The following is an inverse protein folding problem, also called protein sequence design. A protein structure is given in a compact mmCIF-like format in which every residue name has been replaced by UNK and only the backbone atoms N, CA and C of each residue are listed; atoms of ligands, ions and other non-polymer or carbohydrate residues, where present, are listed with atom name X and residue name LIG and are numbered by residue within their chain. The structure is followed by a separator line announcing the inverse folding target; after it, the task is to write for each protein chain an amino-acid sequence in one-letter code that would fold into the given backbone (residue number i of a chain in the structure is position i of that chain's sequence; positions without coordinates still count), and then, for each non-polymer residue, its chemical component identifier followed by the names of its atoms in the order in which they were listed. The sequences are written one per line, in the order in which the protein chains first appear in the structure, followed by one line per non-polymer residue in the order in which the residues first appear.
data_IF_580184578185
#
_entry.id   IF_580184578185
#
_cell.length_a   1.000
_cell.length_b   1.000
_cell.length_c   1.000
_cell.angle_alpha   90.00
_cell.angle_beta   90.00
_cell.angle_gamma   90.00
#
_symmetry.space_group_name_H-M   'P 1'
#
loop_
_entity.id
_entity.type
_entity.pdbx_description
1 polymer ?
#
# COMPACT_ATOMS: atom_id res chain seq x y z
N UNK A 1 -18.14 -3.68 -19.35
CA UNK A 1 -17.77 -2.98 -17.51
C UNK A 1 -16.43 -2.24 -17.71
N UNK A 2 -16.55 -1.14 -16.75
CA UNK A 2 -15.15 -0.56 -16.37
C UNK A 2 -14.08 -1.49 -15.54
N UNK A 3 -12.98 -1.49 -16.04
CA UNK A 3 -12.00 -2.30 -15.30
C UNK A 3 -11.69 -1.45 -14.07
N UNK A 4 -11.75 -2.49 -12.90
CA UNK A 4 -11.65 -1.85 -11.87
C UNK A 4 -9.85 -2.21 -11.16
N UNK A 5 -9.58 -1.13 -10.38
CA UNK A 5 -8.47 -1.54 -9.75
C UNK A 5 -8.90 -1.41 -8.05
N UNK A 6 -7.83 -2.01 -7.14
CA UNK A 6 -8.12 -1.57 -5.47
C UNK A 6 -7.03 -1.00 -4.97
N UNK A 7 -7.28 0.08 -4.33
CA UNK A 7 -6.14 0.82 -3.39
C UNK A 7 -6.12 -0.08 -1.95
N UNK A 8 -5.70 -0.55 -1.73
CA UNK A 8 -5.30 -0.80 -0.10
C UNK A 8 -4.40 0.57 0.73
N UNK A 9 -4.88 1.08 1.52
CA UNK A 9 -4.47 1.84 2.59
C UNK A 9 -4.07 1.34 4.03
N UNK A 10 -3.65 1.93 4.79
CA UNK A 10 -3.09 0.98 6.36
C UNK A 10 -4.29 1.55 6.97
N UNK A 11 -5.18 0.87 8.37
CA UNK A 11 -5.77 1.16 9.06
C UNK A 11 -5.21 1.88 10.71
N UNK A 12 -3.99 1.43 10.28
CA UNK A 12 -3.48 2.04 11.74
C UNK A 12 -2.41 3.49 11.53
N UNK A 13 -2.68 3.99 12.78
CA UNK A 13 -2.90 5.22 13.01
C UNK A 13 -1.93 5.92 14.00
N UNK A 14 -1.07 5.40 14.23
CA UNK A 14 -0.15 5.50 15.41
C UNK A 14 1.53 5.09 15.12
N UNK A 15 2.45 5.84 14.97
CA UNK A 15 3.97 5.48 14.96
C UNK A 15 4.30 5.07 16.22
N UNK A 16 4.55 3.69 15.94
CA UNK A 16 4.91 2.64 16.96
C UNK A 16 4.29 3.26 18.57
N UNK A 17 5.57 3.14 19.60
CA UNK A 17 4.95 3.47 20.87
C UNK A 17 5.00 4.91 21.19
N UNK A 18 5.23 5.88 19.64
CA UNK A 18 4.98 7.56 19.81
C UNK A 18 3.99 7.75 19.64
N UNK A 19 3.78 9.48 20.08
CA UNK A 19 2.41 9.90 20.41
C UNK A 19 1.98 10.83 18.60
N UNK A 20 2.85 10.37 17.46
CA UNK A 20 2.62 11.01 16.58
C UNK A 20 2.01 9.89 15.70
N UNK A 21 0.94 10.89 15.55
CA UNK A 21 -0.45 10.15 13.83
C UNK A 21 0.55 9.42 12.44
N UNK A 22 0.47 8.55 12.37
CA UNK A 22 0.59 8.04 11.30
C UNK A 22 -0.76 7.43 10.69
N UNK A 23 -0.78 7.23 9.24
CA UNK A 23 -1.28 6.59 8.12
C UNK A 23 -1.06 6.11 6.66
N UNK A 24 -1.95 6.54 5.97
CA UNK A 24 -1.56 6.06 4.18
C UNK A 24 -0.45 7.82 3.82
N UNK A 25 -0.23 7.80 3.29
CA UNK A 25 0.85 8.87 2.87
C UNK A 25 -0.34 9.47 1.03
N UNK A 26 -0.58 10.71 1.68
CA UNK A 26 -2.13 11.36 0.89
C UNK A 26 -1.55 11.51 -0.60
N UNK A 27 -0.05 12.26 -0.91
CA UNK A 27 -0.06 11.76 -2.48
C UNK A 27 -0.05 11.02 -2.92
N UNK A 28 0.73 9.63 -2.03
CA UNK A 28 0.59 8.35 -2.88
C UNK A 28 -0.64 7.31 -3.44
N UNK A 29 -1.93 7.82 -2.61
CA UNK A 29 -2.86 7.67 -3.10
C UNK A 29 -3.72 9.12 -3.97
N UNK A 30 -3.61 9.92 -4.13
CA UNK A 30 -4.11 11.00 -4.90
C UNK A 30 -3.61 11.08 -6.11
N UNK A 31 -2.37 11.25 -6.75
CA UNK A 31 -1.49 11.38 -7.26
C UNK A 31 -2.05 9.88 -8.92
N UNK A 32 -1.76 8.71 -8.09
CA UNK A 32 -2.36 7.84 -8.85
C UNK A 32 -3.60 7.40 -9.43
N UNK A 33 -4.30 7.83 -8.05
CA UNK A 33 -6.04 7.74 -8.43
C UNK A 33 -6.01 8.95 -9.47
N UNK A 34 -5.97 10.36 -9.54
CA UNK A 34 -5.42 11.30 -10.86
C UNK A 34 -5.54 10.65 -11.83
N UNK A 35 -4.30 9.79 -12.15
CA UNK A 35 -3.96 9.40 -13.46
C UNK A 35 -4.82 8.33 -14.00
N UNK A 36 -5.59 7.86 -12.82
CA UNK A 36 -6.05 6.23 -13.23
C UNK A 36 -7.16 6.19 -13.71
N UNK A 37 -8.25 7.51 -13.06
CA UNK A 37 -9.35 7.74 -12.90
C UNK A 37 -9.72 8.87 -14.37
N UNK A 38 -8.59 9.26 -15.01
CA UNK A 38 -8.43 9.98 -16.23
C UNK A 38 -8.17 9.10 -17.11
N UNK A 39 -7.91 7.82 -16.87
CA UNK A 39 -7.38 6.85 -17.64
C UNK A 39 -9.18 5.99 -18.36
N UNK A 40 -9.89 6.13 -17.15
CA UNK A 40 -11.47 5.32 -17.41
C UNK A 40 -11.17 4.27 -16.40
N UNK A 41 -10.59 4.25 -15.36
CA UNK A 41 -10.44 2.61 -14.51
C UNK A 41 -11.66 3.53 -13.29
N UNK A 42 -12.12 2.65 -12.73
CA UNK A 42 -12.72 2.61 -11.21
C UNK A 42 -11.67 2.02 -10.12
N UNK A 43 -11.74 3.03 -9.09
CA UNK A 43 -11.53 2.84 -7.82
C UNK A 43 -11.99 2.40 -6.39
N UNK A 44 -11.63 1.45 -6.25
CA UNK A 44 -12.32 1.31 -4.66
C UNK A 44 -11.36 1.05 -3.62
N UNK A 45 -11.69 1.19 -2.16
CA UNK A 45 -10.23 1.08 -1.43
C UNK A 45 -10.90 0.20 -0.70
N UNK A 46 -9.81 -0.57 -0.10
CA UNK A 46 -9.70 -1.46 1.58
C UNK A 46 -8.74 -1.45 2.30
N UNK A 47 -9.47 -1.61 3.41
CA UNK A 47 -8.08 -1.25 4.33
C UNK A 47 -8.01 -2.56 5.77
N UNK A 48 -7.03 -3.02 6.34
CA UNK A 48 -6.68 -3.98 7.21
C UNK A 48 -8.27 -4.50 8.11
N UNK A 49 -8.91 -3.20 9.00
CA UNK A 49 -10.22 -3.15 9.61
C UNK A 49 -11.42 -2.93 8.94
N UNK A 50 -11.21 -2.24 7.28
CA UNK A 50 -12.47 -1.77 6.72
C UNK A 50 -12.90 -0.26 7.34
N UNK A 51 -13.65 0.28 6.76
CA UNK A 51 -14.15 1.97 7.75
C UNK A 51 -13.01 2.74 7.31
N UNK A 52 -13.12 4.35 8.27
CA UNK A 52 -12.36 4.98 8.53
C UNK A 52 -10.78 4.85 8.06
N UNK A 53 -10.04 5.28 7.00
CA UNK A 53 -8.61 4.85 6.64
C UNK A 53 -7.76 6.24 7.34
N UNK A 54 -7.25 6.43 7.94
CA UNK A 54 -5.91 7.50 8.90
C UNK A 54 -5.12 7.86 7.95
N UNK A 55 -5.13 9.34 7.31
CA UNK A 55 -4.23 9.93 6.44
C UNK A 55 -3.41 10.46 7.22
N UNK A 56 -1.77 10.89 6.78
CA UNK A 56 -0.49 11.34 7.17
C UNK A 56 -0.21 11.99 5.53
N UNK A 57 0.41 13.15 6.07
CA UNK A 57 1.06 13.99 4.76
C UNK A 57 0.28 14.72 4.14
N UNK A 58 -0.97 15.01 5.23
CA UNK A 58 -2.10 16.45 4.09
C UNK A 58 -1.85 17.71 4.01
N UNK A 59 -1.06 17.34 2.62
CA UNK A 59 -0.65 18.17 2.03
C UNK A 59 -2.03 19.10 0.98
N UNK A 60 -2.74 19.94 1.13
CA UNK A 60 -3.91 21.05 0.07
C UNK A 60 -3.53 21.73 -0.60
N UNK A 61 -2.13 22.10 -0.32
CA UNK A 61 -1.55 23.39 -1.31
C UNK A 61 -1.10 22.22 -2.73
N UNK A 62 -0.98 21.15 -2.38
CA UNK A 62 -0.90 20.28 -3.95
C UNK A 62 -2.03 19.91 -4.39
N UNK A 63 -2.28 20.14 -5.92
CA UNK A 63 -3.60 20.62 -6.36
C UNK A 63 -4.55 18.99 -6.55
N UNK A 64 -2.97 18.11 -6.92
CA UNK A 64 -4.12 16.82 -6.94
C UNK A 64 -4.15 16.55 -5.45
N UNK A 65 -3.96 16.62 -4.48
CA UNK A 65 -4.18 16.34 -3.57
C UNK A 65 -5.78 17.01 -3.14
N UNK A 66 -5.63 18.14 -3.36
CA UNK A 66 -6.67 18.89 -3.06
C UNK A 66 -8.14 18.15 -4.09
N UNK A 67 -8.04 18.18 -4.87
CA UNK A 67 -8.68 17.55 -6.16
C UNK A 67 -9.45 16.12 -5.41
N UNK A 68 -8.49 15.43 -4.71
CA UNK A 68 -8.94 13.93 -4.37
C UNK A 68 -9.59 14.40 -3.08
N UNK A 69 -8.83 15.22 -2.11
CA UNK A 69 -9.61 15.35 -0.76
C UNK A 69 -11.30 16.35 -1.02
N UNK A 70 -11.35 16.82 -1.67
CA UNK A 70 -12.49 17.56 -2.10
C UNK A 70 -13.59 16.36 -2.82
N UNK A 71 -13.06 15.54 -3.58
CA UNK A 71 -13.65 14.72 -4.04
C UNK A 71 -14.89 13.72 -3.11
N UNK A 72 -16.21 14.06 -3.29
CA UNK A 72 -16.86 13.51 -2.15
C UNK A 72 -17.07 12.02 -2.52
N UNK A 73 -17.55 10.86 -3.54
CA UNK A 73 -17.17 10.25 -4.26
C UNK A 73 -16.51 9.12 -3.80
N UNK A 74 -14.86 9.88 -3.67
CA UNK A 74 -13.43 9.21 -3.61
C UNK A 74 -13.26 9.87 -1.94
N UNK A 75 -13.67 10.33 -1.63
CA UNK A 75 -13.44 10.79 -0.24
C UNK A 75 -14.60 10.10 0.78
N UNK A 76 -15.50 9.72 0.12
CA UNK A 76 -16.50 8.96 1.05
C UNK A 76 -16.17 7.31 0.93
N UNK A 77 -15.14 6.79 -0.12
CA UNK A 77 -14.79 5.59 -0.64
C UNK A 77 -13.95 5.06 0.43
N UNK A 78 -12.76 6.27 0.73
CA UNK A 78 -11.74 5.72 1.61
C UNK A 78 -12.21 6.22 3.26
N UNK A 79 -12.87 7.02 3.46
CA UNK A 79 -13.76 6.77 5.03
C UNK A 79 -14.38 5.88 4.93
N UNK A 80 -15.00 4.75 4.07
CA UNK A 80 -15.59 4.11 4.52
C UNK A 80 -15.05 2.35 3.30
N UNK A 81 -13.77 2.26 3.60
CA UNK A 81 -13.00 1.59 2.66
C UNK A 81 -13.67 -0.01 3.23
N UNK A 82 -13.53 -0.72 2.25
CA UNK A 82 -14.38 -2.37 2.46
C UNK A 82 -13.18 -2.70 3.33
N UNK A 83 -13.28 -4.03 3.79
CA UNK A 83 -12.65 -4.81 4.71
C UNK A 83 -12.21 -5.74 3.92
N UNK A 84 -11.10 -6.61 4.10
CA UNK A 84 -10.70 -7.31 3.26
C UNK A 84 -11.18 -8.88 3.04
N UNK A 85 -12.03 -8.94 3.57
CA UNK A 85 -12.68 -10.44 3.56
C UNK A 85 -14.11 -10.44 2.72
N UNK A 86 -14.52 -9.04 2.14
CA UNK A 86 -15.55 -8.44 1.53
C UNK A 86 -15.24 -8.58 0.21
N UNK A 87 -13.54 -8.21 -0.34
CA UNK A 87 -13.12 -8.46 -1.58
C UNK A 87 -12.95 -9.61 -2.45
N UNK A 88 -13.60 -9.48 -3.59
CA UNK A 88 -13.82 -10.27 -4.49
C UNK A 88 -12.75 -10.17 -5.59
N UNK A 89 -11.35 -10.36 -5.12
CA UNK A 89 -10.53 -10.40 -5.95
C UNK A 89 -10.40 -10.30 -7.65
N UNK A 90 -11.31 -11.24 -7.93
CA UNK A 90 -11.51 -11.85 -9.67
C UNK A 90 -11.75 -10.44 -10.45
N UNK A 91 -12.73 -9.31 -9.81
CA UNK A 91 -13.29 -8.24 -10.16
C UNK A 91 -12.61 -6.90 -10.28
N UNK A 92 -10.60 -7.10 -9.72
CA UNK A 92 -9.60 -6.37 -10.12
C UNK A 92 -8.68 -6.86 -10.91
N UNK A 93 -8.27 -6.13 -12.07
CA UNK A 93 -7.24 -6.11 -12.85
C UNK A 93 -5.94 -6.12 -12.30
N UNK A 94 -6.42 -5.46 -10.41
CA UNK A 94 -4.28 -4.61 -10.23
C UNK A 94 -5.30 -3.80 -8.95
N UNK A 95 -4.19 -4.48 -8.07
CA UNK A 95 -3.84 -3.92 -6.47
C UNK A 95 -2.87 -3.61 -6.59
N UNK A 96 -3.32 -1.53 -5.68
CA UNK A 96 -2.09 -1.00 -5.68
C UNK A 96 -2.39 -0.83 -4.22
N UNK A 97 -1.00 -1.02 -3.43
CA UNK A 97 -0.75 -0.47 -1.91
C UNK A 97 0.08 0.63 -1.61
N UNK A 98 -0.71 1.64 -1.03
CA UNK A 98 -0.59 2.90 -0.94
C UNK A 98 0.57 2.52 0.56
N UNK A 99 1.32 3.44 0.56
CA UNK A 99 2.61 3.76 1.44
C UNK A 99 1.86 4.24 2.74
N UNK A 100 3.17 4.56 3.39
CA UNK A 100 2.70 5.81 4.94
C UNK A 100 3.77 4.27 6.19
N UNK A 101 4.02 5.02 7.07
CA UNK A 101 4.47 4.39 7.86
C UNK A 101 3.32 3.37 8.81
N UNK A 102 2.37 3.67 8.61
CA UNK A 102 1.50 2.96 9.41
C UNK A 102 1.20 1.82 8.63
N UNK A 103 1.64 1.34 7.58
CA UNK A 103 1.52 0.23 6.71
C UNK A 103 2.24 -1.03 7.31
N UNK A 104 3.42 -0.21 8.08
CA UNK A 104 4.51 -1.35 8.79
C UNK A 104 3.86 -2.21 9.95
N UNK A 105 2.55 -1.83 10.51
CA UNK A 105 2.45 -2.83 11.35
C UNK A 105 0.84 -3.43 10.92
N UNK A 106 0.43 -3.48 10.02
CA UNK A 106 -0.84 -4.15 9.96
C UNK A 106 -1.02 -4.43 8.23
N UNK A 107 0.05 -4.32 7.69
CA UNK A 107 0.22 -5.20 5.76
C UNK A 107 0.77 -6.27 5.84
N UNK A 108 1.88 -6.68 7.21
CA UNK A 108 3.15 -7.79 6.89
C UNK A 108 2.21 -9.28 7.13
N UNK A 109 1.48 -9.29 8.09
CA UNK A 109 0.83 -10.42 8.23
C UNK A 109 -0.73 -10.56 8.09
N UNK A 110 -0.91 -9.94 7.18
CA UNK A 110 -2.85 -10.06 6.87
C UNK A 110 -2.75 -11.06 6.03
N UNK A 111 -3.67 -11.97 6.05
CA UNK A 111 -3.33 -12.86 5.24
C UNK A 111 -4.61 -12.64 4.10
N UNK A 112 -5.59 -11.75 4.42
CA UNK A 112 -6.69 -11.59 3.38
C UNK A 112 -5.94 -10.47 2.52
N UNK A 113 -5.29 -9.86 3.05
CA UNK A 113 -4.41 -8.68 1.79
C UNK A 113 -3.41 -9.59 1.00
N UNK A 114 -2.68 -10.28 1.59
CA UNK A 114 -1.92 -11.65 0.35
C UNK A 114 -2.49 -12.38 0.12
N UNK A 115 -3.71 -12.97 0.06
CA UNK A 115 -4.62 -13.56 -0.57
C UNK A 115 -5.29 -12.77 -2.04
N UNK A 116 -5.53 -11.39 -1.57
CA UNK A 116 -5.98 -10.42 -2.78
C UNK A 116 -4.71 -10.10 -3.34
N UNK A 117 -3.78 -10.39 -2.86
CA UNK A 117 -2.37 -10.00 -3.79
C UNK A 117 -2.08 -11.71 -4.76
N UNK A 118 -2.11 -12.44 -4.05
CA UNK A 118 -2.29 -13.79 -4.71
C UNK A 118 -3.16 -14.09 -5.96
N UNK A 119 -4.00 -13.58 -5.44
CA UNK A 119 -5.44 -14.15 -6.98
C UNK A 119 -5.22 -12.99 -8.05
N UNK A 120 -4.71 -11.92 -7.73
CA UNK A 120 -5.15 -10.78 -8.65
C UNK A 120 -3.96 -11.18 -9.67
N UNK A 121 -2.59 -11.50 -8.79
CA UNK A 121 -1.54 -11.71 -10.22
C UNK A 121 -1.84 -12.90 -10.33
N UNK A 122 -2.04 -14.67 -9.98
CA UNK A 122 -2.21 -15.61 -10.82
C UNK A 122 -3.43 -15.20 -11.58
N UNK A 123 -4.15 -14.43 -11.85
CA UNK A 123 -5.44 -14.26 -12.47
C UNK A 123 -4.20 -13.39 -13.39
N UNK A 124 -3.24 -12.87 -14.07
CA UNK A 124 -2.58 -12.13 -14.89
C UNK A 124 -2.78 -10.80 -14.37
N UNK A 125 -3.08 -10.28 -13.40
CA UNK A 125 -3.41 -8.93 -13.40
C UNK A 125 -1.80 -8.11 -12.44
N UNK A 126 -2.34 -7.02 -12.33
CA UNK A 126 -1.03 -6.05 -11.59
C UNK A 126 -0.74 -6.13 -9.93
N UNK A 127 0.30 -6.36 -9.72
CA UNK A 127 0.51 -6.11 -8.04
C UNK A 127 1.43 -5.19 -7.67
N UNK A 128 1.06 -3.83 -7.07
CA UNK A 128 1.95 -2.70 -7.38
C UNK A 128 1.69 -2.11 -5.77
N UNK A 129 3.07 -1.44 -5.17
CA UNK A 129 3.47 -1.11 -4.06
C UNK A 129 4.31 0.20 -4.01
N UNK A 130 4.28 1.11 -3.09
CA UNK A 130 4.94 2.66 -2.99
C UNK A 130 5.91 2.60 -1.77
N UNK A 131 6.70 3.35 -1.64
CA UNK A 131 7.43 3.53 -0.16
C UNK A 131 7.25 2.42 0.90
N UNK A 132 7.00 2.49 1.67
CA UNK A 132 6.77 1.18 3.12
C UNK A 132 5.39 -0.11 2.69
N UNK A 133 5.15 0.00 1.44
CA UNK A 133 3.49 -0.74 1.06
C UNK A 133 4.57 -2.17 0.71
N UNK A 134 6.05 -2.58 -0.09
CA UNK A 134 6.26 -3.83 0.01
C UNK A 134 6.08 -4.60 1.35
N UNK A 135 5.95 -4.07 2.22
CA UNK A 135 5.68 -4.81 3.71
C UNK A 135 4.54 -5.74 3.10
N UNK A 136 3.53 -5.15 2.63
CA UNK A 136 2.45 -6.14 2.13
C UNK A 136 3.32 -7.47 1.23
N UNK A 137 3.51 -7.42 0.56
CA UNK A 137 4.41 -8.40 0.10
C UNK A 137 5.41 -9.37 0.50
N UNK A 138 5.65 -9.26 1.69
CA UNK A 138 6.15 -9.80 2.83
C UNK A 138 6.22 -11.62 2.31
N UNK A 139 5.08 -11.72 2.63
CA UNK A 139 4.71 -13.01 3.34
C UNK A 139 3.45 -13.45 2.41
N UNK A 140 3.62 -12.81 1.11
CA UNK A 140 2.28 -13.65 0.11
C UNK A 140 3.08 -14.51 -0.73
N UNK A 141 2.46 -15.88 -0.77
CA UNK A 141 2.75 -17.21 -1.29
C UNK A 141 1.61 -17.48 -2.22
N UNK A 142 2.43 -17.76 -3.49
CA UNK A 142 1.80 -18.24 -4.72
C UNK A 142 1.36 -19.43 -4.41
N UNK A 143 0.45 -20.16 -5.28
CA UNK A 143 -0.28 -21.68 -5.44
C UNK A 143 0.94 -22.39 -5.33
N UNK A 144 2.27 -22.35 -6.09
CA UNK A 144 2.90 -23.04 -5.96
C UNK A 144 4.22 -22.73 -5.03
N UNK A 145 3.38 -22.45 -3.29
CA UNK A 145 4.27 -22.41 -2.49
C UNK A 145 5.46 -21.34 -2.24
N UNK A 146 5.86 -20.92 -3.59
CA UNK A 146 6.91 -20.12 -3.63
C UNK A 146 6.28 -18.09 -3.22
N UNK A 147 6.89 -17.86 -2.56
CA UNK A 147 7.14 -15.94 -2.71
C UNK A 147 6.34 -15.49 -3.51
N UNK A 148 5.76 -14.61 -4.09
CA UNK A 148 5.71 -13.73 -4.75
C UNK A 148 6.80 -12.53 -5.25
N UNK A 149 7.32 -12.57 -4.27
CA UNK A 149 8.73 -11.20 -4.38
C UNK A 149 10.30 -12.36 -4.80
N UNK A 150 10.16 -13.59 -4.50
CA UNK A 150 11.57 -14.04 -4.42
C UNK A 150 11.46 -14.13 -5.98
N UNK A 151 13.63 -13.48 -6.71
CA UNK A 151 14.06 -13.83 -7.74
C UNK A 151 13.14 -12.57 -8.39
N UNK A 152 12.80 -11.84 -7.88
CA UNK A 152 12.03 -10.24 -8.60
C UNK A 152 12.89 -9.27 -7.82
N UNK A 153 12.82 -7.91 -9.11
CA UNK A 153 13.30 -6.92 -8.77
C UNK A 153 12.17 -5.68 -7.84
N UNK A 154 12.47 -5.84 -7.13
CA UNK A 154 11.33 -4.79 -5.75
C UNK A 154 12.58 -3.63 -5.46
N UNK A 155 11.99 -2.34 -5.61
CA UNK A 155 12.25 -1.46 -4.83
C UNK A 155 11.55 -0.69 -3.23
N UNK A 156 11.45 -0.85 -2.43
CA UNK A 156 10.79 0.56 -1.45
C UNK A 156 11.89 1.17 -0.45
N UNK A 157 11.04 1.62 0.07
CA UNK A 157 11.88 2.31 1.30
C UNK A 157 13.02 1.56 2.11
N UNK A 158 14.33 2.52 1.71
CA UNK A 158 15.28 1.40 2.46
C UNK A 158 15.67 1.93 3.74
N UNK A 159 16.87 1.06 4.16
CA UNK A 159 17.42 1.33 5.47
C UNK A 159 18.22 2.80 5.87
N UNK A 160 18.18 3.18 4.49
CA UNK A 160 19.17 4.66 4.88
C UNK A 160 18.18 5.46 4.76
N UNK A 161 16.93 5.44 4.24
CA UNK A 161 15.58 6.50 4.41
C UNK A 161 15.32 6.18 5.86
N UNK A 162 14.83 4.89 6.97
CA UNK A 162 14.26 4.92 7.91
C UNK A 162 15.76 5.24 9.01
N UNK A 163 16.93 5.26 8.45
CA UNK A 163 17.63 6.03 9.52
C UNK A 163 17.91 7.68 9.42
N UNK A 164 17.83 8.49 7.98
CA UNK A 164 17.93 9.12 7.92
C UNK A 164 16.37 10.20 8.47
N UNK A 165 15.63 9.41 8.58
CA UNK A 165 14.24 10.07 9.54
C UNK A 165 13.96 9.64 11.00
N UNK A 166 14.89 8.88 11.38
CA UNK A 166 15.33 8.43 12.99
C UNK A 166 14.25 7.41 13.03
N UNK A 167 13.85 6.71 11.86
CA UNK A 167 12.27 5.92 12.13
C UNK A 167 12.90 4.60 12.55
N UNK A 168 14.46 4.58 12.39
CA UNK A 168 15.29 3.20 12.48
C UNK A 168 14.70 1.89 13.81
N UNK A 169 14.65 3.03 14.75
CA UNK A 169 14.34 2.41 16.03
C UNK A 169 12.72 2.20 16.83
N UNK A 170 11.69 2.95 15.31
CA UNK A 170 10.50 3.02 15.65
C UNK A 170 9.69 1.93 15.56
N UNK A 171 10.25 1.68 13.70
CA UNK A 171 9.71 0.86 12.69
C UNK A 171 9.63 -0.75 13.22
N UNK A 172 8.59 -1.56 13.34
CA UNK A 172 9.14 -2.95 13.91
C UNK A 172 10.07 -3.50 13.29
N UNK A 173 10.41 -3.51 12.09
CA UNK A 173 11.45 -3.70 11.45
C UNK A 173 11.94 -3.38 10.08
N UNK A 174 13.40 -2.94 9.65
CA UNK A 174 13.87 -2.84 8.33
C UNK A 174 13.38 -3.32 7.37
N UNK A 175 12.60 -2.68 6.20
CA UNK A 175 12.10 -3.43 5.39
C UNK A 175 12.86 -3.76 4.45
N UNK A 176 13.88 -3.15 3.78
CA UNK A 176 14.99 -3.53 2.59
C UNK A 176 15.48 -4.61 3.32
N UNK A 177 15.60 -4.89 4.79
CA UNK A 177 16.28 -6.00 4.92
C UNK A 177 15.26 -7.01 5.18
N UNK A 178 14.25 -7.22 5.38
CA UNK A 178 13.56 -8.18 5.35
C UNK A 178 12.68 -8.44 4.08
N UNK A 179 12.85 -7.89 2.81
CA UNK A 179 12.85 -7.96 1.57
C UNK A 179 13.93 -9.05 1.05
N UNK A 180 15.09 -8.73 1.44
CA UNK A 180 16.54 -9.18 0.50
C UNK A 180 16.45 -10.73 1.55
N UNK A 181 15.78 -10.60 2.78
CA UNK A 181 15.76 -12.00 3.28
C UNK A 181 14.97 -12.87 2.80
N UNK A 182 13.68 -12.46 2.18
CA UNK A 182 13.20 -13.46 1.29
C UNK A 182 13.29 -13.52 -0.16
N UNK A 183 14.60 -12.88 -0.66
CA UNK A 183 15.21 -13.06 -1.79
C UNK A 183 14.70 -12.50 -2.83
N UNK A 184 14.22 -11.48 -2.96
CA UNK A 184 14.07 -10.55 -3.52
C UNK A 184 15.29 -9.60 -4.42
N UNK A 185 15.61 -9.57 -5.47
CA UNK A 185 16.50 -8.69 -6.44
C UNK A 185 16.41 -6.93 -5.72
N UNK A 186 16.66 -6.69 -4.90
CA UNK A 186 16.52 -4.68 -4.46
C UNK A 186 17.27 -3.98 -4.90
N UNK A 187 16.40 -3.03 -5.66
CA UNK A 187 17.18 -2.01 -6.31
C UNK A 187 16.93 -0.97 -5.72
N UNK A 188 17.81 -0.20 -5.65
CA UNK A 188 17.61 1.47 -4.83
C UNK A 188 18.68 2.38 -5.94
N UNK A 189 18.17 3.40 -6.29
CA UNK A 189 18.71 4.50 -7.04
C UNK A 189 19.44 5.14 -5.16
N UNK A 190 19.88 6.91 -5.59
CA UNK A 190 20.31 7.48 -4.33
C UNK A 190 18.62 7.56 -3.35
N UNK A 191 18.91 8.41 -1.70
CA UNK A 191 18.14 9.24 -1.58
C UNK A 191 17.29 9.92 -2.13
N UNK A 192 15.94 9.62 -1.67
CA UNK A 192 14.68 10.22 -2.81
C UNK A 192 15.00 11.65 -3.14
#
# INVERSE_FOLDING_TARGET
MKKKILFVVTSHDRLGNTNNPTGYYLSEVSHPWSVLISAGYEIDFVSPKGGKAPAEAVDLTDEINKAFWENSVYRFKIEHTLNPQEVNPVEYIAVFYAGGHGVMWDYPNNQDLGRIAQTIYENGGVVSAVCHAPAALLNVKLSNGELLIKGRKINSFTNEEEKFLNTDSIVPFMLETELKKRGCLFEKSGLW
#
